data_IF_240629042371
#
_entry.id   IF_240629042371
#
_cell.length_a   1.000
_cell.length_b   1.000
_cell.length_c   1.000
_cell.angle_alpha   90.00
_cell.angle_beta   90.00
_cell.angle_gamma   90.00
#
_symmetry.space_group_name_H-M   'P 1'
#
loop_
_entity.id
_entity.type
_entity.pdbx_description
1 polymer ?
#
# COMPACT_ATOMS: atom_id res chain seq x y z
N UNK A 1 -5.83 -32.31 26.55
CA UNK A 1 -7.14 -31.47 26.08
C UNK A 1 -7.09 -29.59 26.22
N UNK A 2 -5.45 -29.22 26.52
CA UNK A 2 -5.10 -27.85 26.55
C UNK A 2 -4.21 -27.30 25.52
N UNK A 3 -3.72 -28.54 24.71
CA UNK A 3 -2.78 -28.28 23.33
C UNK A 3 -3.34 -27.24 22.89
N UNK A 4 -4.54 -28.05 22.16
CA UNK A 4 -5.62 -27.27 20.66
C UNK A 4 -5.51 -26.17 21.18
N UNK A 5 -6.47 -25.69 22.68
CA UNK A 5 -6.64 -24.06 23.37
C UNK A 5 -5.15 -23.63 22.65
N UNK A 6 -4.15 -23.72 23.33
CA UNK A 6 -3.12 -22.70 22.87
C UNK A 6 -2.58 -22.69 21.85
N UNK A 7 -2.41 -23.50 20.99
CA UNK A 7 -2.27 -23.33 19.53
C UNK A 7 -3.35 -22.56 18.84
N UNK A 8 -4.91 -22.75 19.01
CA UNK A 8 -5.64 -21.97 18.73
C UNK A 8 -5.30 -20.36 19.08
N UNK A 9 -5.26 -19.79 20.31
CA UNK A 9 -5.14 -18.74 20.84
C UNK A 9 -3.43 -18.19 20.06
N UNK A 10 -2.24 -19.01 19.64
CA UNK A 10 -0.96 -18.39 19.13
C UNK A 10 -1.26 -17.88 17.97
N UNK A 11 -2.19 -18.82 17.07
CA UNK A 11 -2.60 -18.55 15.81
C UNK A 11 -3.62 -17.26 15.48
N UNK A 12 -4.27 -17.05 16.03
CA UNK A 12 -5.25 -16.12 16.51
C UNK A 12 -4.30 -14.61 16.57
N UNK A 13 -3.30 -14.79 17.70
CA UNK A 13 -2.50 -13.69 17.75
C UNK A 13 -1.15 -13.25 16.63
N UNK A 14 -1.04 -14.22 16.57
CA UNK A 14 -0.35 -13.87 14.61
C UNK A 14 -1.05 -13.50 13.88
N UNK A 15 -2.44 -14.24 13.87
CA UNK A 15 -3.15 -13.12 12.74
C UNK A 15 -3.25 -11.70 12.83
N UNK A 16 -3.20 -11.14 14.11
CA UNK A 16 -2.95 -9.76 14.24
C UNK A 16 -2.14 -8.96 14.65
N UNK A 17 -0.67 -9.06 13.73
CA UNK A 17 0.36 -8.46 14.09
C UNK A 17 0.53 -8.19 12.24
N UNK A 18 -0.37 -8.39 11.55
CA UNK A 18 0.13 -8.42 10.11
C UNK A 18 -0.55 -7.00 9.57
N UNK A 19 -0.42 -5.87 9.97
CA UNK A 19 -0.35 -4.59 10.25
C UNK A 19 0.21 -4.04 9.12
N UNK A 20 0.09 -4.36 7.78
CA UNK A 20 1.13 -3.52 6.49
C UNK A 20 0.89 -1.85 6.81
N UNK A 21 1.68 -1.33 7.49
CA UNK A 21 2.38 0.17 7.49
C UNK A 21 1.54 0.41 6.12
N UNK A 22 0.45 1.57 5.76
CA UNK A 22 0.04 2.19 4.91
C UNK A 22 0.99 3.44 4.54
N UNK A 23 1.62 3.73 3.67
CA UNK A 23 2.32 4.91 3.38
C UNK A 23 1.13 5.96 3.21
N UNK A 24 1.25 7.09 4.19
CA UNK A 24 0.94 8.62 4.54
C UNK A 24 1.41 9.07 3.54
N UNK A 25 2.14 9.15 2.80
CA UNK A 25 2.83 10.21 2.08
C UNK A 25 3.74 9.78 0.83
N UNK A 26 4.38 10.89 0.05
CA UNK A 26 5.41 10.56 -0.55
C UNK A 26 6.80 9.71 -0.32
N UNK A 27 7.12 9.15 -0.67
CA UNK A 27 8.45 8.21 -0.34
C UNK A 27 9.52 8.92 -0.96
N UNK A 28 9.26 10.13 -2.17
CA UNK A 28 10.20 10.87 -2.90
C UNK A 28 10.54 11.77 -1.87
N UNK A 29 11.78 12.66 -2.01
CA UNK A 29 12.28 13.91 -1.33
C UNK A 29 11.84 14.97 -2.57
N UNK A 30 11.24 15.88 -2.27
CA UNK A 30 11.37 17.07 -3.81
C UNK A 30 11.96 18.37 -2.72
N UNK A 31 12.32 19.20 -3.57
CA UNK A 31 13.00 20.90 -3.01
C UNK A 31 12.40 21.88 -3.06
N UNK A 32 12.71 22.61 -2.96
CA UNK A 32 12.01 24.14 -3.33
C UNK A 32 12.20 24.45 -4.89
N UNK A 33 11.88 24.97 -5.68
CA UNK A 33 12.54 25.22 -7.08
C UNK A 33 13.37 26.63 -6.67
N UNK A 34 14.37 26.85 -7.41
CA UNK A 34 15.17 28.46 -7.49
C UNK A 34 13.98 29.11 -7.08
N UNK A 35 14.49 30.55 -5.67
CA UNK A 35 13.53 31.71 -5.97
C UNK A 35 12.27 31.44 -5.43
N UNK A 36 11.48 30.33 -4.93
CA UNK A 36 10.48 29.94 -4.13
C UNK A 36 10.37 29.51 -2.90
N UNK A 37 9.67 30.76 -2.22
CA UNK A 37 9.41 30.92 -0.88
C UNK A 37 9.17 29.81 -0.40
N UNK A 38 9.45 29.14 1.03
CA UNK A 38 8.71 27.62 1.56
C UNK A 38 7.41 27.47 1.93
N UNK A 39 6.89 28.78 1.88
CA UNK A 39 5.52 28.35 2.28
C UNK A 39 4.79 28.27 0.93
N UNK A 40 5.36 28.72 -0.31
CA UNK A 40 4.76 28.36 -1.68
C UNK A 40 5.02 26.81 -2.01
N UNK A 41 5.93 26.32 -1.73
CA UNK A 41 6.51 25.01 -1.71
C UNK A 41 5.45 24.29 -0.75
N UNK A 42 5.00 24.31 0.43
CA UNK A 42 4.55 23.81 1.48
C UNK A 42 2.90 23.72 0.66
N UNK A 43 2.32 24.52 0.35
CA UNK A 43 1.21 24.89 -0.58
C UNK A 43 1.11 24.08 -1.50
N UNK A 44 2.01 23.84 -2.67
CA UNK A 44 2.19 23.16 -4.00
C UNK A 44 2.61 21.41 -3.30
N UNK A 45 2.64 21.16 -1.88
CA UNK A 45 3.20 20.14 -1.40
C UNK A 45 1.72 19.72 -1.53
N UNK A 46 0.75 20.30 -0.78
CA UNK A 46 -0.44 19.94 -0.31
C UNK A 46 -1.50 19.44 -1.56
N UNK A 47 -1.29 20.18 -2.65
CA UNK A 47 -2.23 20.43 -3.41
C UNK A 47 -1.89 19.07 -4.19
N UNK A 48 -0.19 18.93 -4.70
CA UNK A 48 0.51 17.64 -5.04
C UNK A 48 0.49 16.52 -4.49
N UNK A 49 -0.19 16.45 -2.98
CA UNK A 49 -0.19 15.04 -2.35
C UNK A 49 -1.94 14.49 -2.57
N UNK A 50 -2.90 15.80 -2.57
CA UNK A 50 -3.71 15.45 -3.10
C UNK A 50 -4.59 15.33 -4.52
N UNK A 51 -3.59 15.63 -5.34
CA UNK A 51 -3.83 15.49 -7.03
C UNK A 51 -3.47 13.95 -7.00
N UNK A 52 -2.30 13.18 -6.33
CA UNK A 52 -1.17 11.88 -6.20
C UNK A 52 -2.46 11.09 -5.69
N UNK A 53 -3.41 11.06 -4.57
CA UNK A 53 -4.02 10.38 -3.81
C UNK A 53 -5.25 10.01 -4.79
N UNK A 54 -6.08 11.33 -5.34
CA UNK A 54 -7.10 11.20 -6.71
C UNK A 54 -6.70 10.27 -7.54
N UNK A 55 -4.79 9.99 -8.15
CA UNK A 55 -4.73 9.45 -9.08
C UNK A 55 -4.39 7.60 -8.87
N UNK A 56 -4.11 7.53 -7.81
CA UNK A 56 -4.68 6.08 -7.19
C UNK A 56 -5.98 5.21 -7.27
N UNK A 57 -6.67 6.19 -7.11
CA UNK A 57 -7.79 5.89 -7.06
C UNK A 57 -8.66 5.35 -6.25
N UNK A 58 -8.35 4.39 -5.24
CA UNK A 58 -8.15 3.35 -4.61
C UNK A 58 -7.73 3.86 -2.89
N UNK A 59 -8.25 3.47 -1.75
CA UNK A 59 -7.68 3.25 -0.37
C UNK A 59 -6.91 1.65 -0.77
N UNK A 60 -5.13 2.40 -0.08
CA UNK A 60 -4.60 1.19 -0.33
C UNK A 60 -4.74 0.05 0.97
N UNK A 61 -5.30 0.27 2.06
CA UNK A 61 -5.98 0.07 3.12
C UNK A 61 -6.96 -0.87 2.52
N UNK A 62 -8.00 -0.50 2.01
CA UNK A 62 -9.25 -1.64 1.42
C UNK A 62 -8.57 -2.46 0.92
N UNK A 63 -7.97 -2.21 -0.53
CA UNK A 63 -6.79 -3.38 -1.41
C UNK A 63 -6.45 -4.35 -0.73
N UNK A 64 -5.52 -3.41 0.03
CA UNK A 64 -4.95 -4.76 1.39
C UNK A 64 -5.65 -5.65 1.89
N UNK A 65 -6.26 -4.74 2.64
CA UNK A 65 -7.68 -6.02 3.59
C UNK A 65 -7.90 -7.40 2.69
N UNK A 66 -8.79 -6.72 1.48
CA UNK A 66 -9.60 -7.14 0.67
C UNK A 66 -8.54 -8.59 0.24
N UNK A 67 -7.86 -7.96 -0.32
CA UNK A 67 -6.23 -9.28 -0.45
C UNK A 67 -6.09 -10.65 0.82
N UNK A 68 -6.46 -9.78 1.68
CA UNK A 68 -5.65 -10.91 2.67
C UNK A 68 -7.27 -11.43 3.29
N UNK A 69 -8.31 -11.13 3.28
CA UNK A 69 -9.29 -11.63 3.17
C UNK A 69 -9.85 -13.08 2.43
N UNK A 70 -9.42 -12.46 0.95
CA UNK A 70 -9.75 -13.24 0.14
C UNK A 70 -8.61 -14.81 -0.34
N UNK A 71 -7.20 -14.17 0.29
CA UNK A 71 -6.68 -14.90 0.17
C UNK A 71 -6.70 -16.25 1.44
N UNK A 72 -7.33 -15.38 2.76
CA UNK A 72 -7.34 -16.27 3.74
C UNK A 72 -8.66 -17.28 3.67
N UNK A 73 -10.38 -16.89 2.75
CA UNK A 73 -11.04 -17.66 2.67
C UNK A 73 -11.11 -18.45 1.48
N UNK A 74 -9.76 -18.42 0.62
CA UNK A 74 -9.44 -19.33 -0.30
C UNK A 74 -8.65 -20.34 -0.06
N UNK A 75 -7.50 -19.87 1.03
CA UNK A 75 -6.86 -20.90 1.33
C UNK A 75 -7.64 -21.53 2.64
N UNK A 76 -8.67 -21.69 3.20
CA UNK A 76 -9.80 -22.18 4.40
C UNK A 76 -10.51 -23.26 3.29
N UNK A 77 -10.58 -22.80 1.96
CA UNK A 77 -11.65 -23.86 1.26
C UNK A 77 -10.63 -24.81 0.58
N UNK A 78 -9.29 -24.75 0.07
CA UNK A 78 -8.42 -25.69 -0.53
C UNK A 78 -7.80 -26.46 0.60
N UNK A 79 -7.90 -26.19 1.37
CA UNK A 79 -7.58 -26.51 3.00
C UNK A 79 -8.59 -27.90 3.46
N UNK A 80 -9.93 -27.33 3.51
CA UNK A 80 -11.04 -28.06 3.66
C UNK A 80 -11.05 -29.39 3.15
N UNK A 81 -10.94 -28.89 1.66
CA UNK A 81 -10.93 -29.79 0.60
C UNK A 81 -10.19 -30.88 0.51
N UNK A 82 -8.47 -30.65 0.58
CA UNK A 82 -7.75 -31.45 0.73
C UNK A 82 -8.28 -32.39 1.90
N UNK A 83 -8.34 -31.80 3.17
CA UNK A 83 -8.82 -32.86 4.36
C UNK A 83 -9.40 -33.68 4.22
N UNK A 84 -10.34 -33.64 3.82
CA UNK A 84 -11.50 -34.30 3.18
C UNK A 84 -11.42 -35.61 2.30
N UNK A 85 -10.11 -34.91 1.30
CA UNK A 85 -9.50 -36.03 0.36
C UNK A 85 -8.88 -37.33 0.98
N UNK A 86 -8.11 -36.75 2.22
CA UNK A 86 -7.33 -37.68 2.78
C UNK A 86 -7.57 -38.59 3.65
N UNK A 87 -9.24 -38.92 3.52
CA UNK A 87 -9.92 -39.91 4.01
C UNK A 87 -9.75 -39.69 5.76
N UNK A 88 -9.75 -38.97 6.26
CA UNK A 88 -9.42 -38.85 7.67
C UNK A 88 -10.69 -38.03 8.58
N UNK A 89 -11.93 -38.25 8.14
CA UNK A 89 -13.27 -37.60 9.17
C UNK A 89 -13.21 -35.78 8.93
N UNK A 90 -14.32 -35.42 9.70
CA UNK A 90 -14.33 -33.94 9.90
C UNK A 90 -12.96 -33.23 10.70
N UNK A 91 -12.38 -34.02 11.38
CA UNK A 91 -11.58 -33.62 12.38
C UNK A 91 -10.15 -33.12 11.41
N UNK A 92 -9.57 -34.10 10.10
CA UNK A 92 -8.72 -33.39 9.79
C UNK A 92 -8.83 -32.80 8.51
N UNK A 93 -10.52 -32.50 8.20
CA UNK A 93 -10.63 -31.15 7.45
C UNK A 93 -10.75 -29.94 8.27
N UNK A 94 -10.78 -29.78 9.33
CA UNK A 94 -10.76 -28.33 10.17
C UNK A 94 -9.53 -28.07 10.50
N UNK A 95 -8.75 -29.23 10.54
CA UNK A 95 -7.22 -28.94 10.61
C UNK A 95 -5.84 -28.49 9.20
N UNK A 96 -6.91 -28.91 8.16
CA UNK A 96 -6.51 -28.66 7.21
C UNK A 96 -7.06 -27.02 7.10
N UNK A 97 -8.22 -26.97 6.90
CA UNK A 97 -8.63 -25.47 6.76
C UNK A 97 -8.05 -24.89 7.33
N UNK A 98 -8.06 -24.99 8.88
CA UNK A 98 -7.30 -23.98 9.74
C UNK A 98 -5.49 -24.08 9.01
N UNK A 99 -4.69 -24.53 8.71
CA UNK A 99 -3.42 -24.71 8.14
C UNK A 99 -3.81 -24.10 6.94
N UNK A 100 -4.61 -24.21 5.62
CA UNK A 100 -5.18 -23.08 5.04
C UNK A 100 -5.22 -21.84 5.09
N UNK A 101 -6.18 -21.64 5.65
CA UNK A 101 -6.36 -20.45 6.12
C UNK A 101 -5.03 -19.30 6.30
N UNK A 102 -4.11 -20.12 7.47
CA UNK A 102 -2.86 -19.69 7.63
C UNK A 102 -1.99 -19.49 6.50
N UNK A 103 -1.83 -20.32 5.40
CA UNK A 103 -0.96 -20.09 4.10
C UNK A 103 -1.48 -19.18 3.03
N UNK A 104 -2.75 -19.20 3.11
CA UNK A 104 -3.62 -18.37 2.33
C UNK A 104 -3.52 -16.73 2.94
N UNK A 105 -3.80 -16.70 3.94
CA UNK A 105 -3.71 -15.10 5.00
C UNK A 105 -2.14 -14.52 4.55
N UNK A 106 -1.31 -15.74 4.24
CA UNK A 106 0.22 -15.50 4.38
C UNK A 106 0.66 -15.05 2.81
N UNK A 107 -0.29 -15.71 1.84
CA UNK A 107 0.00 -15.21 0.22
C UNK A 107 -0.67 -14.30 -0.31
N UNK A 108 -2.29 -13.86 0.61
CA UNK A 108 -2.79 -12.76 0.92
C UNK A 108 -1.99 -11.63 0.98
N UNK A 109 -1.34 -11.94 2.15
CA UNK A 109 -0.44 -10.44 2.40
C UNK A 109 0.80 -10.36 1.44
N UNK A 110 1.19 -11.24 1.18
CA UNK A 110 2.26 -10.85 -0.10
C UNK A 110 1.65 -10.15 -1.20
N UNK A 111 0.43 -10.30 -1.48
CA UNK A 111 -0.27 -10.26 -2.95
C UNK A 111 -0.39 -8.63 -2.42
N UNK A 112 -0.72 -8.01 -1.49
CA UNK A 112 -1.30 -6.85 -0.52
C UNK A 112 -0.16 -6.15 -0.80
N UNK A 113 1.31 -7.04 0.03
CA UNK A 113 2.31 -6.15 0.00
C UNK A 113 2.53 -5.50 -1.52
N UNK A 114 2.66 -6.21 -2.60
CA UNK A 114 2.51 -6.17 -3.92
C UNK A 114 2.06 -5.35 -4.83
N UNK A 115 0.64 -5.25 -4.11
CA UNK A 115 -0.23 -3.80 -4.30
C UNK A 115 0.01 -2.64 -3.89
N UNK A 116 0.18 -2.91 -2.52
CA UNK A 116 0.70 -1.39 -1.56
C UNK A 116 1.49 -0.74 -2.52
N UNK A 117 2.52 -1.50 -2.69
CA UNK A 117 4.05 -1.00 -3.56
C UNK A 117 3.61 -0.74 -4.72
N UNK A 118 2.61 -0.90 -5.55
CA UNK A 118 2.96 -0.87 -7.13
C UNK A 118 1.65 0.43 -6.38
N UNK A 119 0.91 0.83 -5.85
CA UNK A 119 0.06 1.98 -5.62
C UNK A 119 0.92 3.09 -4.74
N UNK A 120 2.29 2.84 -4.17
CA UNK A 120 3.08 3.64 -3.60
C UNK A 120 3.82 4.65 -4.94
N UNK A 121 3.95 3.20 -5.67
CA UNK A 121 4.75 3.61 -6.72
C UNK A 121 3.98 4.90 -8.05
N UNK A 122 3.21 4.52 -8.20
CA UNK A 122 1.96 5.41 -8.63
C UNK A 122 1.74 7.02 -7.85
N UNK A 123 1.50 6.53 -6.75
CA UNK A 123 1.12 7.96 -5.88
C UNK A 123 2.51 8.57 -6.14
N UNK A 124 3.75 7.94 -5.73
CA UNK A 124 5.12 9.02 -5.71
C UNK A 124 5.42 9.26 -7.46
N UNK A 125 4.82 9.01 -8.61
CA UNK A 125 5.09 9.06 -9.41
C UNK A 125 4.08 10.27 -10.19
N UNK A 126 2.61 10.20 -9.46
CA UNK A 126 1.90 11.37 -10.14
C UNK A 126 2.36 12.49 -9.24
N UNK A 127 2.34 12.34 -8.16
CA UNK A 127 3.44 13.46 -7.00
C UNK A 127 4.35 14.21 -7.54
N UNK A 128 5.63 13.54 -8.02
CA UNK A 128 6.65 14.30 -8.92
C UNK A 128 6.20 15.01 -9.73
N UNK A 129 5.52 14.18 -10.45
CA UNK A 129 4.93 15.05 -12.02
C UNK A 129 4.16 16.42 -11.48
N UNK A 130 3.53 16.20 -10.95
CA UNK A 130 2.89 17.33 -10.29
C UNK A 130 3.92 18.59 -9.93
N UNK A 131 4.84 18.04 -8.90
CA UNK A 131 5.52 19.10 -8.00
C UNK A 131 6.86 19.42 -9.03
N UNK A 132 7.06 19.10 -9.79
CA UNK A 132 7.67 19.18 -11.50
C UNK A 132 7.11 20.17 -12.10
N UNK A 133 5.67 20.54 -12.22
CA UNK A 133 5.04 21.10 -13.32
C UNK A 133 4.86 22.40 -12.21
N UNK A 134 4.98 22.48 -10.74
CA UNK A 134 4.88 23.34 -10.42
C UNK A 134 6.55 24.32 -9.79
N UNK A 135 7.36 23.64 -10.81
CA UNK A 135 8.63 24.32 -10.78
C UNK A 135 9.04 23.63 -9.45
N UNK A 136 8.87 22.73 -8.98
CA UNK A 136 10.25 22.35 -7.46
C UNK A 136 10.98 21.50 -8.34
N UNK A 137 12.16 21.42 -7.48
CA UNK A 137 13.48 20.39 -7.97
C UNK A 137 12.80 18.91 -7.38
N UNK A 138 12.89 18.25 -8.48
CA UNK A 138 12.59 16.42 -8.27
C UNK A 138 13.86 15.83 -8.74
N UNK A 139 14.38 15.05 -7.41
CA UNK A 139 15.45 14.18 -7.94
C UNK A 139 15.64 13.49 -9.39
N UNK A 140 16.47 13.39 -10.24
CA UNK A 140 16.48 12.82 -11.27
C UNK A 140 15.65 13.41 -12.51
N UNK A 141 15.61 14.52 -12.36
CA UNK A 141 14.89 15.27 -13.24
C UNK A 141 15.99 16.48 -13.86
N UNK A 142 16.08 16.88 -14.60
CA UNK A 142 16.36 18.58 -14.91
C UNK A 142 15.91 19.44 -14.27
N UNK A 143 16.76 20.50 -14.17
CA UNK A 143 15.92 21.63 -13.07
C UNK A 143 14.69 22.34 -13.84
N UNK A 144 13.68 22.66 -13.44
CA UNK A 144 12.91 23.42 -14.31
C UNK A 144 13.27 24.79 -14.87
N UNK A 145 13.30 25.25 -15.65
CA UNK A 145 13.63 26.41 -16.50
C UNK A 145 12.75 27.37 -15.64
N UNK A 146 12.96 28.05 -14.87
CA UNK A 146 11.81 29.44 -14.55
C UNK A 146 12.37 30.34 -15.86
N UNK A 147 11.31 30.37 -16.13
CA UNK A 147 10.86 31.50 -17.00
C UNK A 147 10.30 32.54 -16.63
N UNK A 148 11.30 33.44 -15.74
CA UNK A 148 11.23 34.78 -15.43
C UNK A 148 9.91 35.23 -16.68
N UNK A 149 8.59 36.30 -15.65
CA UNK A 149 7.62 36.88 -16.21
C UNK A 149 8.20 37.66 -17.07
N UNK A 150 7.77 38.27 -17.72
CA UNK A 150 8.13 39.53 -18.72
C UNK A 150 8.21 40.57 -17.82
N UNK A 151 9.55 41.74 -18.08
CA UNK A 151 9.27 42.48 -17.38
C UNK A 151 7.84 43.66 -17.31
N UNK A 152 7.37 44.36 -16.74
CA UNK A 152 6.45 45.00 -16.63
C UNK A 152 6.49 46.33 -17.88
N UNK A 153 5.52 46.80 -18.64
CA UNK A 153 5.58 47.78 -19.56
C UNK A 153 6.40 48.96 -18.86
N UNK A 154 7.41 49.34 -19.24
CA UNK A 154 8.00 50.91 -18.83
C UNK A 154 7.11 52.03 -19.25
N UNK A 155 6.65 52.77 -18.14
CA UNK A 155 5.62 53.88 -18.06
C UNK A 155 5.98 54.44 -19.12
#
# INVERSE_FOLDING_TARGET
MNLSKSVLGAALAMALAGCASIPTGPNVAVMPGPGKPFDQFQADNAICRDFAQQQIGADPNKVAREQVITGAAAGAVIGAASGALMGHGHESAEAMAGAGVIVGSAAGANAANASTTTLQRRYDIAYQQCMYAKGNLVPGFPAPRYIAPPPPPRP
#
